data_IF_693615315304
#
_entry.id   IF_693615315304
#
_cell.length_a   1.000
_cell.length_b   1.000
_cell.length_c   1.000
_cell.angle_alpha   90.00
_cell.angle_beta   90.00
_cell.angle_gamma   90.00
#
_symmetry.space_group_name_H-M   'P 1'
#
loop_
_entity.id
_entity.type
_entity.pdbx_description
1 polymer ?
#
# COMPACT_ATOMS: atom_id res chain seq x y z
N UNK A 1 -9.03 -21.98 24.35
CA UNK A 1 -8.42 -22.88 23.54
C UNK A 1 -9.36 -24.09 23.45
N UNK A 2 -9.73 -23.67 22.32
CA UNK A 2 -10.98 -24.97 21.53
C UNK A 2 -10.04 -25.20 20.27
N UNK A 3 -9.78 -26.58 20.38
CA UNK A 3 -9.25 -26.74 19.23
C UNK A 3 -9.89 -27.42 18.28
N UNK A 4 -9.89 -27.41 17.03
CA UNK A 4 -11.09 -27.06 15.72
C UNK A 4 -9.93 -28.39 14.66
N UNK A 5 -10.74 -29.40 15.01
CA UNK A 5 -9.56 -30.81 14.03
C UNK A 5 -9.03 -30.53 12.70
N UNK A 6 -8.65 -30.61 12.14
CA UNK A 6 -7.78 -30.56 11.13
C UNK A 6 -8.56 -31.04 9.97
N UNK A 7 -9.98 -32.15 10.27
CA UNK A 7 -10.51 -32.74 9.21
C UNK A 7 -11.70 -31.95 8.83
N UNK A 8 -11.84 -30.50 9.04
CA UNK A 8 -13.00 -29.99 8.48
C UNK A 8 -12.66 -29.09 7.53
N UNK A 9 -10.98 -28.98 6.69
CA UNK A 9 -10.71 -28.20 5.96
C UNK A 9 -11.14 -28.55 4.38
N UNK A 10 -11.86 -30.00 4.39
CA UNK A 10 -11.26 -30.36 2.67
C UNK A 10 -12.75 -30.74 2.18
N UNK A 11 -13.49 -30.94 2.96
CA UNK A 11 -14.63 -31.29 1.81
C UNK A 11 -16.01 -29.96 1.78
N UNK A 12 -16.03 -29.81 0.45
CA UNK A 12 -16.18 -28.74 -0.27
C UNK A 12 -17.48 -28.99 -1.04
N UNK A 13 -18.62 -29.21 -0.76
CA UNK A 13 -19.97 -29.52 -1.20
C UNK A 13 -21.12 -29.37 -0.28
N UNK A 14 -21.16 -28.18 0.17
CA UNK A 14 -22.63 -27.45 0.45
C UNK A 14 -22.33 -25.92 0.86
N UNK A 15 -23.04 -25.47 -0.19
CA UNK A 15 -23.22 -23.70 0.46
C UNK A 15 -23.67 -23.59 2.18
N UNK A 16 -22.07 -23.16 2.70
CA UNK A 16 -22.46 -23.12 3.83
C UNK A 16 -23.16 -21.42 4.37
N UNK A 17 -24.14 -21.79 4.91
CA UNK A 17 -24.78 -20.67 5.14
C UNK A 17 -24.58 -19.92 6.92
N UNK A 18 -23.10 -19.34 6.46
CA UNK A 18 -22.68 -18.38 7.67
C UNK A 18 -23.87 -17.38 8.21
N UNK A 19 -24.87 -17.47 8.16
CA UNK A 19 -26.28 -16.90 8.53
C UNK A 19 -25.86 -16.78 9.87
N UNK A 20 -25.72 -17.72 10.62
CA UNK A 20 -26.06 -17.85 12.01
C UNK A 20 -24.92 -18.31 12.96
N UNK A 21 -24.78 -17.78 14.00
CA UNK A 21 -24.23 -17.63 15.58
C UNK A 21 -25.01 -18.04 16.89
N UNK A 22 -24.91 -19.20 17.37
CA UNK A 22 -25.97 -19.20 18.53
C UNK A 22 -25.02 -18.47 19.83
N UNK A 23 -26.39 -18.04 20.29
CA UNK A 23 -25.82 -17.56 21.50
C UNK A 23 -26.94 -18.41 22.66
N UNK A 24 -26.12 -18.66 23.51
CA UNK A 24 -27.20 -19.54 24.66
C UNK A 24 -27.19 -19.01 25.72
N UNK A 25 -28.27 -18.75 25.88
CA UNK A 25 -28.79 -17.88 27.08
C UNK A 25 -29.99 -19.56 27.58
N UNK A 26 -29.82 -19.90 28.92
CA UNK A 26 -31.10 -20.31 29.57
C UNK A 26 -31.60 -21.32 28.96
N UNK A 27 -30.42 -21.90 28.74
CA UNK A 27 -30.54 -23.37 27.28
C UNK A 27 -31.83 -23.53 26.47
N UNK A 28 -32.08 -22.48 25.82
CA UNK A 28 -32.57 -21.98 24.83
C UNK A 28 -31.29 -21.70 23.34
N UNK A 29 -30.90 -21.96 22.80
CA UNK A 29 -30.47 -21.40 21.52
C UNK A 29 -31.39 -20.69 20.66
N UNK A 30 -30.38 -19.02 20.80
CA UNK A 30 -31.27 -17.89 20.09
C UNK A 30 -30.37 -17.92 18.89
N UNK A 31 -31.04 -18.15 17.73
CA UNK A 31 -30.21 -17.68 16.52
C UNK A 31 -30.72 -16.61 16.27
N UNK A 32 -29.50 -15.38 16.02
CA UNK A 32 -29.82 -14.18 15.56
C UNK A 32 -29.23 -14.28 14.20
N UNK A 33 -29.69 -13.62 13.36
CA UNK A 33 -29.77 -13.29 11.81
C UNK A 33 -28.35 -12.32 11.91
N UNK A 34 -27.32 -12.19 10.56
CA UNK A 34 -26.66 -11.26 10.27
C UNK A 34 -27.28 -9.71 10.44
N UNK A 35 -28.45 -9.22 10.09
CA UNK A 35 -29.10 -8.33 10.25
C UNK A 35 -29.62 -7.70 11.86
N UNK A 36 -29.89 -8.69 12.90
CA UNK A 36 -30.86 -8.27 14.20
C UNK A 36 -29.01 -8.37 14.96
N UNK A 37 -27.53 -9.14 14.91
CA UNK A 37 -26.88 -8.59 15.40
C UNK A 37 -26.39 -7.62 15.15
N UNK A 38 -26.84 -6.75 13.89
CA UNK A 38 -25.97 -5.40 13.19
C UNK A 38 -26.97 -4.54 14.21
N UNK A 39 -28.48 -4.98 13.98
CA UNK A 39 -29.53 -3.75 14.81
C UNK A 39 -28.93 -3.71 15.81
N UNK A 40 -28.71 -4.82 16.99
CA UNK A 40 -28.43 -4.51 18.10
C UNK A 40 -26.44 -3.92 18.29
N UNK A 41 -25.98 -4.01 17.40
CA UNK A 41 -24.61 -3.53 17.72
C UNK A 41 -24.95 -1.95 17.60
N UNK A 42 -26.00 -1.83 16.61
CA UNK A 42 -26.17 -0.19 16.14
C UNK A 42 -26.90 0.41 17.56
N UNK A 43 -27.43 -0.10 18.25
CA UNK A 43 -28.12 0.38 19.52
C UNK A 43 -27.37 0.52 20.52
N UNK A 44 -26.04 -0.25 20.57
CA UNK A 44 -25.19 0.07 21.73
C UNK A 44 -24.29 1.09 21.40
N UNK A 45 -23.52 0.96 19.93
CA UNK A 45 -22.70 2.51 19.25
C UNK A 45 -23.80 3.52 19.71
N UNK A 46 -24.97 3.65 19.62
CA UNK A 46 -25.83 4.94 19.66
C UNK A 46 -25.97 5.73 21.05
N UNK A 47 -25.64 4.68 21.07
CA UNK A 47 -25.56 5.08 23.10
C UNK A 47 -24.38 5.84 23.72
N UNK A 48 -23.23 5.64 23.24
CA UNK A 48 -22.12 6.38 23.10
C UNK A 48 -21.70 7.46 21.64
N UNK A 49 -22.99 7.99 21.12
CA UNK A 49 -23.07 8.97 20.45
C UNK A 49 -22.85 8.65 18.60
N UNK A 50 -22.04 7.44 18.21
CA UNK A 50 -22.01 6.61 17.32
C UNK A 50 -23.24 6.26 16.23
N UNK A 51 -22.75 7.04 15.02
CA UNK A 51 -23.95 6.16 13.72
C UNK A 51 -22.97 5.29 13.08
N UNK A 52 -23.67 4.18 13.64
CA UNK A 52 -23.18 2.88 12.63
C UNK A 52 -23.08 2.86 11.04
N UNK A 53 -24.17 3.52 10.33
CA UNK A 53 -24.83 3.56 9.61
C UNK A 53 -24.18 4.54 8.86
N UNK A 54 -23.72 5.63 8.85
CA UNK A 54 -23.14 6.76 8.67
C UNK A 54 -21.35 6.18 8.31
N UNK A 55 -20.44 5.62 9.32
CA UNK A 55 -19.60 5.24 9.59
C UNK A 55 -19.20 4.03 8.08
N UNK A 56 -20.40 2.92 8.38
CA UNK A 56 -20.07 2.22 7.12
C UNK A 56 -20.30 2.83 5.19
N UNK A 57 -21.34 3.70 5.28
CA UNK A 57 -21.37 4.59 4.36
C UNK A 57 -19.83 5.43 3.56
N UNK A 58 -19.46 5.91 5.23
CA UNK A 58 -18.44 6.47 4.65
C UNK A 58 -16.87 5.70 4.50
N UNK A 59 -16.83 4.83 4.90
CA UNK A 59 -15.93 3.38 4.24
C UNK A 59 -16.13 3.23 3.09
N UNK A 60 -17.28 2.78 2.34
CA UNK A 60 -17.39 2.84 1.44
C UNK A 60 -17.15 3.66 0.19
N UNK A 61 -16.79 4.84 0.54
CA UNK A 61 -16.14 5.52 -0.72
C UNK A 61 -14.55 5.56 -0.35
N UNK A 62 -14.45 5.53 0.93
CA UNK A 62 -12.46 5.26 1.39
C UNK A 62 -11.73 4.65 -0.31
N UNK A 63 -10.93 5.29 -1.25
CA UNK A 63 -10.23 3.78 -2.11
C UNK A 63 -8.97 3.73 -0.90
N UNK A 64 -8.67 2.09 -1.23
CA UNK A 64 -7.46 1.29 -0.68
C UNK A 64 -6.84 0.57 -2.25
N UNK A 65 -5.66 0.93 -2.05
CA UNK A 65 -5.22 0.71 -3.50
C UNK A 65 -4.62 -0.75 -2.94
N UNK A 66 -4.89 -1.81 -4.11
CA UNK A 66 -4.54 -2.94 -3.95
C UNK A 66 -3.02 -3.20 -4.73
N UNK A 67 -2.01 -3.88 -4.23
CA UNK A 67 -1.03 -4.02 -5.26
C UNK A 67 -0.72 -5.06 -6.00
N UNK A 68 -0.11 -5.27 -6.98
CA UNK A 68 -0.37 -6.24 -8.29
C UNK A 68 1.20 -7.08 -7.80
N UNK A 69 1.64 -6.88 -7.30
CA UNK A 69 2.53 -7.75 -6.88
C UNK A 69 2.96 -8.90 -5.75
N UNK A 70 1.64 -9.01 -4.86
CA UNK A 70 1.32 -10.35 -4.19
C UNK A 70 2.18 -11.42 -4.46
N UNK A 71 3.03 -12.04 -3.75
CA UNK A 71 3.41 -13.69 -4.46
C UNK A 71 4.54 -13.19 -5.54
N UNK A 72 5.12 -12.22 -6.15
CA UNK A 72 6.28 -11.88 -7.60
C UNK A 72 6.96 -11.25 -7.38
N UNK A 73 7.13 -10.72 -5.93
CA UNK A 73 8.13 -9.94 -5.55
C UNK A 73 8.46 -8.64 -6.56
N UNK A 74 7.57 -8.40 -7.20
CA UNK A 74 7.58 -7.06 -8.26
C UNK A 74 8.26 -7.71 -9.50
N UNK A 75 8.53 -8.74 -9.37
CA UNK A 75 9.10 -9.18 -10.98
C UNK A 75 8.49 -9.05 -12.09
N UNK A 76 7.29 -8.24 -12.22
CA UNK A 76 6.41 -8.30 -12.99
C UNK A 76 6.48 -9.23 -14.38
N UNK A 77 6.32 -8.66 -15.67
CA UNK A 77 6.30 -8.99 -16.90
C UNK A 77 7.16 -8.58 -17.99
N UNK A 78 7.99 -7.81 -17.80
CA UNK A 78 8.86 -6.95 -18.67
C UNK A 78 10.21 -7.59 -18.86
N UNK A 79 10.74 -8.91 -18.00
CA UNK A 79 11.73 -9.57 -18.07
C UNK A 79 11.84 -11.18 -17.58
N UNK A 80 12.88 -12.13 -17.72
CA UNK A 80 12.81 -13.09 -16.82
C UNK A 80 14.09 -13.35 -16.16
N UNK A 81 14.61 -11.89 -16.12
CA UNK A 81 15.90 -12.16 -14.95
C UNK A 81 15.78 -12.09 -13.54
N UNK A 82 16.79 -12.37 -13.25
CA UNK A 82 16.97 -12.24 -11.50
C UNK A 82 16.46 -11.29 -10.77
N UNK A 83 15.78 -11.26 -9.38
CA UNK A 83 15.55 -9.91 -8.53
C UNK A 83 17.23 -9.47 -8.47
N UNK A 84 16.75 -8.29 -8.01
CA UNK A 84 18.03 -7.53 -7.24
C UNK A 84 17.33 -6.62 -6.35
N UNK A 85 18.76 -6.01 -5.73
CA UNK A 85 18.38 -5.10 -4.78
C UNK A 85 17.83 -5.14 -3.46
N UNK A 86 18.00 -6.05 -3.01
CA UNK A 86 17.20 -6.73 -1.77
C UNK A 86 16.02 -6.98 -1.68
N UNK A 87 15.08 -7.28 -2.63
CA UNK A 87 14.09 -7.58 -3.01
C UNK A 87 13.75 -8.97 -3.33
N UNK A 88 13.11 -9.73 -2.33
CA UNK A 88 12.85 -11.09 -2.39
C UNK A 88 11.86 -11.34 -1.47
N UNK A 89 10.78 -12.52 -2.20
CA UNK A 89 9.87 -12.82 -1.91
C UNK A 89 10.22 -14.40 -0.82
N UNK A 90 9.97 -14.42 0.08
CA UNK A 90 9.68 -15.68 0.91
C UNK A 90 8.46 -16.58 1.05
N UNK A 91 8.62 -17.90 0.60
CA UNK A 91 7.91 -18.77 0.22
C UNK A 91 7.76 -19.50 -1.08
N UNK A 92 7.06 -20.67 -0.33
CA UNK A 92 7.07 -21.71 -1.79
C UNK A 92 5.91 -21.97 -2.54
N UNK A 93 4.70 -20.81 -1.84
CA UNK A 93 3.42 -21.50 -2.57
C UNK A 93 3.33 -21.12 -3.73
N UNK A 94 2.64 -22.23 -4.70
CA UNK A 94 2.87 -21.82 -6.33
C UNK A 94 1.63 -21.00 -6.89
N UNK A 95 1.60 -19.39 -6.37
CA UNK A 95 0.65 -18.25 -6.72
C UNK A 95 0.91 -17.48 -7.53
N UNK A 96 2.12 -17.66 -7.99
CA UNK A 96 2.72 -16.45 -8.82
C UNK A 96 1.97 -17.11 -10.25
N UNK A 97 1.55 -15.65 -10.24
CA UNK A 97 0.83 -15.66 -12.02
C UNK A 97 1.89 -15.40 -13.24
N UNK A 98 2.21 -15.64 -14.18
CA UNK A 98 2.85 -16.04 -15.00
C UNK A 98 2.68 -15.41 -16.16
N UNK A 99 1.44 -14.64 -16.44
CA UNK A 99 1.35 -13.63 -17.26
C UNK A 99 -0.27 -12.91 -16.51
N UNK A 100 -0.20 -11.42 -18.06
CA UNK A 100 -0.93 -10.86 -17.50
C UNK A 100 -2.40 -10.84 -16.93
N UNK A 101 -3.08 -11.60 -17.62
CA UNK A 101 -4.12 -12.36 -17.86
C UNK A 101 -4.57 -13.33 -16.47
N UNK A 102 -3.73 -14.10 -15.71
CA UNK A 102 -3.99 -14.68 -14.65
C UNK A 102 -3.96 -13.90 -13.87
N UNK A 103 -2.92 -12.99 -13.75
CA UNK A 103 -3.48 -11.46 -12.56
C UNK A 103 -4.12 -11.23 -12.41
N UNK A 104 -5.00 -10.55 -13.60
CA UNK A 104 -5.81 -10.26 -13.87
C UNK A 104 -7.14 -10.60 -13.21
N UNK A 105 -7.44 -12.30 -13.28
CA UNK A 105 -8.12 -13.08 -13.14
C UNK A 105 -8.15 -13.10 -11.79
N UNK A 106 -7.08 -13.28 -10.86
CA UNK A 106 -7.00 -13.38 -9.41
C UNK A 106 -7.31 -12.10 -8.65
N UNK A 107 -6.57 -10.74 -9.29
CA UNK A 107 -7.16 -9.67 -8.74
C UNK A 107 -9.00 -9.21 -8.67
N UNK A 108 -9.60 -10.05 -9.87
CA UNK A 108 -11.12 -9.63 -10.25
C UNK A 108 -11.71 -10.61 -9.57
N UNK A 109 -11.12 -11.63 -8.97
CA UNK A 109 -11.70 -12.79 -7.82
C UNK A 109 -11.40 -12.31 -6.43
N UNK A 110 -10.34 -11.85 -5.96
CA UNK A 110 -9.83 -11.07 -4.81
C UNK A 110 -10.77 -9.84 -4.44
N UNK A 111 -10.86 -8.71 -5.47
CA UNK A 111 -11.65 -7.72 -5.40
C UNK A 111 -13.32 -7.96 -5.17
N UNK A 112 -13.99 -9.25 -5.85
CA UNK A 112 -14.90 -9.42 -5.76
C UNK A 112 -15.64 -10.02 -3.76
N UNK A 113 -14.59 -10.29 -3.26
CA UNK A 113 -14.25 -10.38 -2.12
C UNK A 113 -14.50 -9.52 -1.12
N UNK A 114 -13.85 -8.04 -1.21
CA UNK A 114 -13.38 -6.79 -0.97
C UNK A 114 -14.43 -5.71 -0.92
N UNK A 115 -15.58 -5.25 -0.01
CA UNK A 115 -16.11 -3.95 -0.08
C UNK A 115 -15.57 -2.81 -0.13
N UNK A 116 -15.85 -1.55 -0.88
CA UNK A 116 -16.22 -0.72 -1.01
C UNK A 116 -14.66 0.09 -2.27
N UNK A 117 -14.40 1.22 -1.94
CA UNK A 117 -13.98 1.73 -3.11
C UNK A 117 -12.61 1.11 -3.28
N UNK A 118 -12.15 0.94 -4.54
CA UNK A 118 -10.55 0.19 -4.62
C UNK A 118 -9.59 1.35 -5.76
N UNK A 119 -8.56 0.91 -5.39
CA UNK A 119 -7.44 0.89 -6.37
C UNK A 119 -6.75 -0.04 -7.06
N UNK A 120 -5.52 0.22 -8.22
CA UNK A 120 -5.28 -0.51 -8.09
C UNK A 120 -3.68 -0.25 -8.03
N UNK A 121 -2.90 -0.79 -7.32
CA UNK A 121 -1.33 -0.46 -7.17
C UNK A 121 -0.38 -1.00 -8.16
N UNK A 122 0.03 -0.85 -9.54
CA UNK A 122 1.56 -1.28 -10.17
C UNK A 122 2.23 -0.91 -10.21
N UNK A 123 3.21 -2.06 -11.06
CA UNK A 123 4.83 -1.31 -10.95
C UNK A 123 5.49 -0.90 -12.32
N UNK A 124 6.13 -0.29 -12.90
CA UNK A 124 6.60 -0.21 -14.43
C UNK A 124 6.72 -1.28 -14.73
N UNK A 125 7.73 -2.49 -14.16
CA UNK A 125 7.79 -3.91 -14.73
C UNK A 125 6.90 -4.63 -14.95
N UNK A 126 5.06 -4.32 -14.64
CA UNK A 126 4.30 -4.71 -15.36
C UNK A 126 4.06 -4.26 -16.40
N UNK A 127 4.37 -3.76 -17.29
CA UNK A 127 4.56 -3.96 -18.67
C UNK A 127 3.78 -4.36 -19.62
N UNK A 128 3.05 -4.23 -20.37
CA UNK A 128 2.81 -5.54 -21.36
C UNK A 128 2.94 -5.32 -22.48
N UNK A 129 3.57 -5.76 -23.26
CA UNK A 129 4.03 -5.64 -25.00
C UNK A 129 3.34 -6.66 -25.74
N UNK A 130 2.67 -6.22 -27.47
CA UNK A 130 2.36 -7.03 -28.32
C UNK A 130 3.61 -7.65 -28.82
N UNK A 131 3.26 -9.03 -29.27
CA UNK A 131 3.87 -9.88 -29.87
C UNK A 131 4.79 -9.32 -30.91
N UNK A 132 6.10 -9.48 -30.36
CA UNK A 132 7.49 -9.05 -30.97
C UNK A 132 7.62 -7.43 -30.87
N UNK A 133 6.90 -6.84 -29.69
CA UNK A 133 7.22 -5.77 -29.46
C UNK A 133 8.27 -5.78 -28.22
N UNK A 134 9.15 -4.64 -28.07
CA UNK A 134 9.76 -4.64 -26.35
C UNK A 134 10.48 -2.77 -26.12
N UNK A 135 10.22 -2.42 -24.98
CA UNK A 135 10.97 -1.50 -24.85
C UNK A 135 11.69 -1.17 -23.61
N UNK A 136 12.30 -0.66 -23.29
CA UNK A 136 13.20 -0.85 -22.08
C UNK A 136 12.85 0.17 -20.90
N UNK A 137 12.86 -0.22 -20.12
CA UNK A 137 12.17 1.03 -18.89
C UNK A 137 12.21 2.29 -19.41
N UNK A 138 13.08 2.70 -19.72
CA UNK A 138 13.27 4.53 -20.00
C UNK A 138 13.01 5.16 -21.12
N UNK A 139 11.90 3.78 -22.20
CA UNK A 139 11.20 3.84 -23.26
C UNK A 139 10.13 3.57 -23.14
N UNK A 140 8.96 3.36 -21.79
CA UNK A 140 7.71 2.69 -21.43
C UNK A 140 7.23 3.89 -22.09
N UNK A 141 5.95 3.93 -22.51
CA UNK A 141 4.21 4.61 -22.96
C UNK A 141 3.43 4.42 -22.56
N UNK A 142 2.48 4.69 -22.65
CA UNK A 142 0.85 4.36 -22.02
C UNK A 142 0.75 3.53 -22.98
N UNK A 143 0.78 3.00 -23.94
CA UNK A 143 0.52 2.24 -25.06
C UNK A 143 0.92 0.98 -23.96
N UNK A 144 1.46 0.25 -23.10
CA UNK A 144 1.96 -0.90 -22.68
C UNK A 144 1.34 -1.04 -21.53
N UNK A 145 0.34 0.01 -21.16
CA UNK A 145 -0.52 -0.39 -20.02
C UNK A 145 -1.74 0.07 -20.41
N UNK A 146 -2.49 -0.66 -21.14
CA UNK A 146 -3.79 -0.18 -22.08
C UNK A 146 -4.64 -1.17 -21.41
N UNK A 147 -4.10 -2.71 -21.44
CA UNK A 147 -4.94 -3.66 -20.90
C UNK A 147 -5.10 -3.44 -19.26
N UNK A 148 -4.25 -2.85 -18.64
CA UNK A 148 -4.40 -2.36 -17.19
C UNK A 148 -5.21 -1.67 -17.32
N UNK A 149 -5.30 -0.58 -17.99
CA UNK A 149 -6.81 0.88 -17.90
C UNK A 149 -7.90 -0.08 -18.48
N UNK A 150 -8.04 -0.50 -19.50
CA UNK A 150 -9.00 -1.99 -19.88
C UNK A 150 -9.65 -2.32 -18.87
N UNK A 151 -9.11 -2.67 -18.18
CA UNK A 151 -9.03 -3.73 -16.94
C UNK A 151 -9.79 -2.87 -15.78
N UNK A 152 -8.97 -1.77 -15.11
CA UNK A 152 -9.73 -0.96 -14.25
C UNK A 152 -11.00 -0.12 -14.58
N UNK A 153 -11.10 0.11 -15.87
CA UNK A 153 -12.20 1.05 -16.30
C UNK A 153 -13.42 -0.53 -16.35
N UNK A 154 -13.36 -1.51 -17.07
CA UNK A 154 -13.97 -2.00 -16.39
C UNK A 154 -15.18 -2.52 -15.00
N UNK A 155 -13.89 -2.32 -14.09
CA UNK A 155 -14.09 -2.60 -12.88
C UNK A 155 -14.32 -1.29 -11.58
N UNK A 156 -14.38 0.03 -12.78
CA UNK A 156 -14.46 1.10 -12.17
C UNK A 156 -13.75 1.41 -10.72
N UNK A 157 -12.38 0.76 -11.07
CA UNK A 157 -11.60 1.16 -9.99
C UNK A 157 -9.92 2.46 -11.02
N UNK A 158 -9.47 3.21 -10.05
CA UNK A 158 -7.90 4.25 -9.90
C UNK A 158 -7.07 2.97 -10.85
N UNK A 159 -5.57 3.74 -10.43
CA UNK A 159 -4.42 2.88 -10.79
C UNK A 159 -3.37 3.90 -10.31
N UNK A 160 -2.95 3.68 -9.10
CA UNK A 160 -1.92 3.93 -8.74
C UNK A 160 -0.28 3.15 -9.36
N UNK A 161 0.76 3.99 -9.46
CA UNK A 161 1.75 3.78 -10.08
C UNK A 161 3.29 3.35 -9.30
N UNK A 162 3.73 2.62 -9.75
CA UNK A 162 5.45 2.91 -8.83
C UNK A 162 6.54 2.85 -10.32
N UNK A 163 7.38 3.66 -10.82
CA UNK A 163 9.04 3.22 -11.42
C UNK A 163 9.30 2.45 -10.70
N UNK A 164 10.04 1.27 -11.81
CA UNK A 164 10.58 -0.01 -10.86
C UNK A 164 12.18 0.48 -10.93
N UNK A 165 12.73 0.98 -10.05
CA UNK A 165 13.96 1.34 -9.92
C UNK A 165 15.42 0.01 -9.49
N UNK A 166 14.95 -1.02 -9.88
CA UNK A 166 15.47 -2.48 -9.52
C UNK A 166 15.05 -3.43 -10.27
N UNK A 167 15.94 -4.84 -10.25
CA UNK A 167 16.01 -5.84 -11.02
C UNK A 167 16.39 -5.27 -12.49
N UNK A 168 16.99 -5.04 -12.88
CA UNK A 168 17.68 -4.54 -14.32
C UNK A 168 18.70 -4.87 -14.18
N UNK A 169 19.31 -4.83 -15.78
CA UNK A 169 20.71 -4.90 -15.78
C UNK A 169 21.57 -3.44 -16.37
N UNK A 170 20.59 -2.22 -16.00
CA UNK A 170 21.62 -1.04 -15.73
C UNK A 170 21.27 -0.87 -14.50
N UNK A 171 20.65 -1.19 -12.96
CA UNK A 171 21.36 -1.55 -11.62
C UNK A 171 22.87 -2.00 -11.98
N UNK A 172 23.79 -0.97 -11.36
CA UNK A 172 25.21 -0.62 -11.31
C UNK A 172 25.53 -0.36 -9.94
N UNK A 173 26.72 -1.50 -9.22
CA UNK A 173 26.96 -1.65 -8.14
C UNK A 173 25.77 -1.64 -7.26
N UNK A 174 24.68 -1.63 -7.49
CA UNK A 174 23.53 -1.72 -6.50
C UNK A 174 22.66 -0.41 -6.53
N UNK A 175 23.35 0.62 -7.88
CA UNK A 175 22.93 2.02 -7.67
C UNK A 175 22.04 2.18 -9.00
N UNK A 176 21.16 3.04 -8.93
CA UNK A 176 20.25 3.51 -9.84
C UNK A 176 20.43 5.37 -9.97
N UNK A 177 19.47 5.90 -9.38
CA UNK A 177 19.53 7.04 -9.36
C UNK A 177 20.45 7.78 -8.38
N UNK A 178 20.84 7.22 -7.75
CA UNK A 178 22.51 7.42 -6.87
C UNK A 178 23.36 7.42 -7.80
N UNK A 179 23.61 7.09 -8.93
CA UNK A 179 24.97 6.16 -9.61
C UNK A 179 25.45 7.46 -9.82
N UNK A 180 27.10 7.38 -9.69
CA UNK A 180 28.00 7.98 -9.97
C UNK A 180 28.20 8.10 -11.29
N UNK A 181 27.50 7.25 -12.08
CA UNK A 181 27.64 7.25 -13.73
C UNK A 181 26.65 7.80 -14.35
N UNK A 182 27.19 8.67 -15.20
CA UNK A 182 25.85 9.59 -15.46
C UNK A 182 25.11 8.82 -16.41
N UNK A 183 25.66 7.75 -17.28
CA UNK A 183 24.64 6.68 -18.36
C UNK A 183 23.66 6.04 -17.61
N UNK A 184 24.02 5.88 -16.56
CA UNK A 184 23.06 4.94 -15.34
C UNK A 184 22.15 5.80 -14.95
N UNK A 185 22.66 7.12 -14.39
CA UNK A 185 21.52 7.63 -13.92
C UNK A 185 20.63 8.35 -15.27
N UNK A 186 21.42 8.85 -15.92
CA UNK A 186 20.31 9.00 -17.09
C UNK A 186 19.52 8.13 -17.10
N UNK A 187 19.70 7.05 -17.59
CA UNK A 187 18.46 6.09 -18.17
C UNK A 187 17.59 5.83 -16.66
N UNK A 188 17.61 5.56 -15.58
CA UNK A 188 16.84 5.89 -14.73
C UNK A 188 15.97 7.07 -14.52
N UNK A 189 16.59 8.34 -14.68
CA UNK A 189 15.82 9.46 -14.64
C UNK A 189 14.94 9.63 -16.07
N UNK A 190 15.07 9.14 -17.13
CA UNK A 190 14.06 8.78 -18.01
C UNK A 190 12.95 8.11 -17.72
N UNK A 191 13.27 6.91 -17.12
CA UNK A 191 12.47 5.88 -16.58
C UNK A 191 11.34 6.58 -15.64
N UNK A 192 11.77 7.28 -14.72
CA UNK A 192 10.83 8.12 -13.63
C UNK A 192 9.91 9.39 -13.93
N UNK A 193 10.78 9.69 -15.99
CA UNK A 193 10.13 10.63 -16.28
C UNK A 193 8.52 10.03 -17.16
N UNK A 194 9.06 9.21 -17.66
CA UNK A 194 7.96 8.04 -18.50
C UNK A 194 6.91 7.62 -17.17
N UNK A 195 7.78 7.40 -16.51
CA UNK A 195 6.40 6.48 -15.42
C UNK A 195 5.60 7.66 -14.84
N UNK A 196 5.95 9.45 -14.88
CA UNK A 196 5.05 10.43 -14.51
C UNK A 196 3.90 10.16 -16.05
N UNK A 197 4.57 10.24 -17.25
CA UNK A 197 3.67 10.59 -18.23
C UNK A 197 2.59 9.22 -18.21
N UNK A 198 2.91 7.88 -17.82
CA UNK A 198 1.64 7.07 -17.76
C UNK A 198 0.72 6.96 -16.63
N UNK A 199 1.44 7.50 -15.91
CA UNK A 199 0.55 8.17 -14.33
C UNK A 199 -0.47 9.01 -14.65
N UNK A 200 -0.01 10.25 -15.26
CA UNK A 200 -1.08 10.93 -15.90
C UNK A 200 -2.25 10.57 -17.14
N UNK A 201 -1.58 9.28 -17.64
CA UNK A 201 -2.85 8.53 -18.92
C UNK A 201 -3.70 7.82 -17.62
N UNK A 202 -3.13 7.27 -16.72
CA UNK A 202 -4.05 6.77 -16.13
C UNK A 202 -5.36 7.13 -15.18
N UNK A 203 -4.76 8.24 -14.69
CA UNK A 203 -5.79 9.10 -14.13
C UNK A 203 -6.91 10.08 -15.30
N UNK A 204 -6.10 10.09 -16.81
CA UNK A 204 -7.18 10.38 -17.02
C UNK A 204 -8.05 9.62 -18.24
N UNK A 205 -7.80 8.42 -18.10
CA UNK A 205 -8.36 7.32 -18.48
C UNK A 205 -9.56 6.64 -17.64
N UNK A 206 -9.08 7.03 -16.76
CA UNK A 206 -10.32 6.10 -14.90
C UNK A 206 -11.24 7.50 -14.96
N UNK A 207 -10.25 8.45 -14.68
CA UNK A 207 -11.02 9.55 -14.18
C UNK A 207 -10.30 9.87 -12.32
N UNK A 208 -9.60 9.23 -11.76
CA UNK A 208 -9.54 8.93 -10.69
C UNK A 208 -7.69 9.44 -10.65
N UNK A 209 -7.15 10.43 -9.45
CA UNK A 209 -5.89 10.66 -9.45
C UNK A 209 -4.65 9.71 -9.31
N UNK A 210 -4.14 9.59 -10.06
CA UNK A 210 -2.73 8.11 -9.81
C UNK A 210 -1.52 9.30 -8.74
N UNK A 211 -1.54 8.56 -7.55
CA UNK A 211 -0.21 8.54 -6.75
C UNK A 211 0.65 7.85 -7.64
N UNK A 212 1.99 8.60 -7.48
CA UNK A 212 3.20 7.67 -8.18
C UNK A 212 3.96 7.71 -7.00
N UNK A 213 4.33 6.46 -7.06
CA UNK A 213 5.70 6.64 -6.13
C UNK A 213 6.86 6.09 -6.07
N UNK A 214 8.01 7.27 -5.79
CA UNK A 214 9.48 7.40 -5.91
C UNK A 214 9.88 6.01 -4.77
N UNK A 215 10.59 5.22 -5.33
CA UNK A 215 11.29 4.50 -4.09
C UNK A 215 12.35 3.77 -4.86
N UNK A 216 13.83 3.83 -3.89
CA UNK A 216 14.82 3.22 -4.60
C UNK A 216 15.76 1.91 -3.61
N UNK A 217 15.93 1.26 -4.19
CA UNK A 217 16.77 0.39 -2.97
C UNK A 217 18.40 0.81 -2.86
N UNK A 218 18.83 1.78 -3.59
CA UNK A 218 20.06 2.38 -3.65
C UNK A 218 21.14 2.50 -1.84
N UNK A 219 21.72 1.61 -1.90
CA UNK A 219 23.14 1.77 -0.36
C UNK A 219 23.64 1.08 -0.33
N UNK A 220 24.52 1.18 0.62
CA UNK A 220 25.60 0.53 0.58
C UNK A 220 25.35 -0.65 1.90
N UNK A 221 26.28 -2.11 1.51
CA UNK A 221 26.18 -3.13 2.70
C UNK A 221 26.76 -2.35 4.13
N UNK A 222 28.33 -2.03 3.72
CA UNK A 222 29.56 -1.48 4.93
C UNK A 222 29.00 -0.09 4.71
N UNK A 223 29.87 0.43 5.73
CA UNK A 223 29.67 2.33 5.91
C UNK A 223 30.24 2.74 5.06
N UNK A 224 29.97 4.08 4.12
CA UNK A 224 30.27 4.14 2.37
C UNK A 224 31.40 5.43 3.53
N UNK A 225 32.35 5.98 2.61
CA UNK A 225 33.08 7.10 3.20
C UNK A 225 32.06 8.43 2.78
N UNK A 226 31.47 8.11 1.88
CA UNK A 226 30.64 10.01 1.41
C UNK A 226 29.19 9.14 1.81
N UNK A 227 28.45 9.27 2.47
CA UNK A 227 26.94 9.42 3.06
C UNK A 227 26.12 10.25 1.78
N UNK A 228 26.75 11.62 1.64
CA UNK A 228 26.14 12.88 1.20
C UNK A 228 26.03 12.57 -0.44
N UNK A 229 27.38 12.66 -0.70
CA UNK A 229 27.66 11.99 -2.63
C UNK A 229 26.37 11.86 -3.19
N UNK A 230 25.87 10.50 -2.74
CA UNK A 230 25.13 9.75 -3.21
C UNK A 230 22.97 10.29 -3.41
N UNK A 231 22.91 11.30 -1.93
CA UNK A 231 21.79 11.57 -1.78
C UNK A 231 21.72 12.58 -2.39
N UNK A 232 22.77 13.84 -2.76
CA UNK A 232 22.84 15.04 -3.85
C UNK A 232 22.28 14.50 -5.37
N UNK A 233 22.83 13.46 -5.31
CA UNK A 233 22.95 12.77 -6.81
C UNK A 233 21.35 11.93 -6.97
N UNK A 234 21.05 11.86 -5.86
CA UNK A 234 19.15 10.95 -5.61
C UNK A 234 18.33 12.33 -5.88
N UNK A 235 18.32 13.58 -4.97
CA UNK A 235 18.21 14.91 -4.92
C UNK A 235 17.84 15.74 -6.41
N UNK A 236 18.71 15.56 -7.21
CA UNK A 236 18.77 15.95 -8.82
C UNK A 236 18.15 15.18 -9.48
N UNK A 237 17.97 13.97 -9.53
CA UNK A 237 17.72 12.74 -10.34
C UNK A 237 16.09 12.91 -10.50
N UNK A 238 16.05 13.05 -8.40
CA UNK A 238 14.02 13.35 -8.22
C UNK A 238 13.32 14.67 -8.48
N UNK A 239 14.32 15.59 -9.03
CA UNK A 239 14.15 17.71 -9.17
C UNK A 239 14.06 17.26 -10.56
N UNK A 240 14.90 16.50 -11.10
CA UNK A 240 14.88 15.96 -12.98
C UNK A 240 13.40 15.30 -13.19
N UNK A 241 13.14 14.46 -12.00
CA UNK A 241 11.58 13.38 -12.88
C UNK A 241 10.57 14.55 -12.30
N UNK A 242 10.47 14.98 -11.30
CA UNK A 242 9.16 15.92 -10.84
C UNK A 242 8.95 17.07 -11.77
N UNK A 243 10.10 17.45 -12.21
CA UNK A 243 9.77 18.76 -13.34
C UNK A 243 9.57 17.94 -15.03
N UNK A 244 8.96 16.88 -15.25
CA UNK A 244 8.70 16.13 -16.16
C UNK A 244 6.96 16.87 -16.33
N UNK A 245 6.60 17.58 -17.32
CA UNK A 245 5.42 17.86 -17.18
C UNK A 245 3.95 17.28 -17.18
N UNK A 246 3.29 17.79 -16.26
CA UNK A 246 2.03 16.64 -15.38
C UNK A 246 0.66 17.80 -15.15
N UNK A 247 -0.04 17.15 -14.97
CA UNK A 247 -1.13 17.73 -13.65
C UNK A 247 -1.05 17.38 -12.39
N UNK A 248 -0.65 18.01 -11.42
CA UNK A 248 -0.80 17.69 -10.19
C UNK A 248 -1.83 17.64 -9.55
N UNK A 249 -3.22 18.30 -10.16
CA UNK A 249 -4.39 17.09 -9.59
C UNK A 249 -4.70 15.81 -10.21
N UNK A 250 -3.85 15.81 -11.42
CA UNK A 250 -4.28 14.24 -11.75
C UNK A 250 -2.76 13.41 -11.61
N UNK A 251 -1.94 13.87 -11.50
CA UNK A 251 -0.41 13.36 -10.92
C UNK A 251 0.00 13.60 -9.63
N UNK A 252 0.19 12.48 -8.73
CA UNK A 252 0.46 12.93 -7.09
C UNK A 252 1.97 12.19 -7.18
N UNK A 253 3.17 13.20 -7.84
CA UNK A 253 4.50 12.09 -6.79
C UNK A 253 4.47 12.15 -5.57
N UNK A 254 4.90 11.25 -4.75
CA UNK A 254 5.49 10.98 -3.82
C UNK A 254 6.60 10.69 -3.36
N UNK A 255 7.48 10.54 -2.03
CA UNK A 255 9.00 9.70 -2.00
C UNK A 255 8.90 8.91 -1.09
N UNK A 256 8.97 7.43 -1.04
CA UNK A 256 8.93 6.86 -0.14
C UNK A 256 10.13 6.89 0.38
N UNK A 257 10.40 6.33 1.91
CA UNK A 257 11.63 6.38 2.64
C UNK A 257 12.19 4.39 2.04
N UNK A 258 13.21 3.69 2.35
CA UNK A 258 13.99 2.60 2.73
C UNK A 258 14.64 2.76 3.93
N UNK A 259 14.29 1.85 4.70
CA UNK A 259 14.80 1.38 5.91
C UNK A 259 16.58 0.72 5.86
N UNK A 260 16.98 -0.24 6.22
CA UNK A 260 18.13 -1.13 6.14
C UNK A 260 17.55 -2.24 5.63
N UNK A 261 18.36 -3.01 4.85
CA UNK A 261 17.55 -4.70 4.54
C UNK A 261 19.13 -5.19 3.62
N UNK A 262 19.06 -6.19 3.04
CA UNK A 262 20.14 -7.11 2.72
C UNK A 262 20.84 -6.67 1.60
N UNK A 263 21.82 -6.10 1.52
CA UNK A 263 22.69 -5.57 0.84
C UNK A 263 22.90 -3.95 1.46
N UNK A 264 22.16 -3.56 2.24
CA UNK A 264 21.69 -1.59 1.85
C UNK A 264 21.98 -1.99 3.52
N UNK A 265 22.45 -2.77 4.51
CA UNK A 265 22.78 -3.11 5.85
C UNK A 265 23.09 -1.40 6.72
N UNK A 266 23.97 -0.85 6.09
CA UNK A 266 24.03 0.48 6.58
C UNK A 266 24.15 1.40 6.54
N UNK A 267 23.69 1.76 4.89
CA UNK A 267 23.35 3.03 4.30
C UNK A 267 22.44 2.84 2.91
N UNK A 268 21.33 3.43 3.66
CA UNK A 268 20.82 3.75 2.77
C UNK A 268 20.42 5.20 2.02
N UNK A 269 20.40 5.44 0.69
CA UNK A 269 20.31 6.84 -0.15
C UNK A 269 18.54 7.60 0.90
N UNK A 270 18.02 6.83 0.12
CA UNK A 270 16.70 7.07 0.62
C UNK A 270 15.97 7.16 2.19
N UNK A 271 16.53 7.79 3.00
CA UNK A 271 16.50 7.72 4.65
C UNK A 271 15.20 8.60 4.63
N UNK A 272 14.31 7.87 5.68
CA UNK A 272 13.19 8.65 6.20
C UNK A 272 13.81 10.08 6.05
N UNK A 273 14.65 10.76 7.37
CA UNK A 273 14.94 12.42 6.79
C UNK A 273 15.71 12.95 5.60
N UNK A 274 16.02 12.13 4.93
CA UNK A 274 16.23 12.52 3.42
C UNK A 274 14.59 12.92 2.49
N UNK A 275 14.01 11.84 2.37
CA UNK A 275 12.58 11.56 1.64
C UNK A 275 11.89 12.79 1.96
N UNK A 276 11.54 12.85 3.73
CA UNK A 276 10.45 13.64 4.27
C UNK A 276 11.40 15.13 4.41
N UNK A 277 12.48 15.20 4.15
CA UNK A 277 13.20 17.01 4.02
C UNK A 277 12.76 16.98 2.46
N UNK A 278 12.71 15.96 1.31
CA UNK A 278 12.72 16.65 0.58
C UNK A 278 11.16 16.87 -0.13
N UNK A 279 10.55 15.98 0.25
CA UNK A 279 9.13 16.14 0.33
C UNK A 279 8.39 17.32 1.01
N UNK A 280 8.91 17.64 2.12
CA UNK A 280 9.13 19.25 3.23
C UNK A 280 9.14 20.34 2.32
N UNK A 281 10.68 19.99 1.20
CA UNK A 281 11.04 21.73 0.45
C UNK A 281 10.50 21.63 -0.98
N UNK A 282 9.69 20.87 -1.45
CA UNK A 282 9.18 20.40 -3.04
C UNK A 282 7.67 20.55 -2.96
N UNK A 283 7.13 21.53 -3.90
CA UNK A 283 5.51 21.70 -3.91
C UNK A 283 5.22 20.15 -4.39
N UNK A 284 3.96 20.20 -4.05
CA UNK A 284 3.38 18.92 -4.71
C UNK A 284 3.84 17.54 -4.69
N UNK A 285 4.85 17.43 -4.12
CA UNK A 285 5.22 16.09 -4.03
C UNK A 285 4.93 15.57 -2.52
N UNK A 286 4.38 14.93 -2.19
CA UNK A 286 3.84 13.82 -0.56
C UNK A 286 5.20 12.94 -0.30
N UNK A 287 5.03 13.49 0.61
CA UNK A 287 5.49 11.91 1.61
C UNK A 287 4.90 10.59 1.62
N UNK A 288 5.42 9.55 1.82
CA UNK A 288 4.90 8.66 1.88
C UNK A 288 5.46 7.68 3.03
N UNK A 289 5.07 7.08 3.56
CA UNK A 289 5.20 6.49 4.77
C UNK A 289 4.69 4.82 4.28
N UNK A 290 6.11 3.53 4.12
CA UNK A 290 5.41 2.58 4.40
C UNK A 290 5.96 2.22 6.28
N UNK A 291 5.12 1.54 6.70
CA UNK A 291 4.66 1.33 8.07
C UNK A 291 5.91 0.04 8.29
N UNK A 292 6.78 -0.38 7.82
CA UNK A 292 7.53 -1.26 7.60
C UNK A 292 9.08 -0.90 7.16
N UNK A 293 9.27 0.13 6.81
CA UNK A 293 10.22 1.45 6.94
C UNK A 293 10.77 1.97 7.44
N UNK A 294 10.74 1.82 9.20
CA UNK A 294 11.13 2.56 10.12
C UNK A 294 11.54 1.26 10.95
N UNK A 295 12.36 1.88 12.11
CA UNK A 295 13.13 1.07 13.39
C UNK A 295 11.97 0.39 14.04
N UNK A 296 11.92 -0.63 14.49
CA UNK A 296 10.89 -1.76 15.01
C UNK A 296 10.34 -1.07 16.32
N UNK A 297 10.74 -0.08 17.07
CA UNK A 297 10.52 0.70 18.02
C UNK A 297 9.77 1.81 17.90
N UNK A 298 10.06 2.27 16.27
CA UNK A 298 8.78 3.51 15.66
C UNK A 298 7.68 3.35 15.18
N UNK A 299 6.82 3.81 15.46
CA UNK A 299 5.05 3.72 14.79
C UNK A 299 4.78 4.45 14.20
N UNK A 300 3.94 4.51 13.01
CA UNK A 300 3.83 5.00 12.21
C UNK A 300 2.78 5.66 12.29
N UNK A 301 1.66 5.10 13.27
CA UNK A 301 0.64 6.21 13.94
C UNK A 301 0.94 7.13 14.72
N UNK A 302 2.22 7.59 14.98
CA UNK A 302 2.55 8.40 15.39
C UNK A 302 3.05 9.67 14.73
N UNK A 303 3.73 8.71 13.70
CA UNK A 303 3.85 10.32 12.71
C UNK A 303 2.88 10.98 11.82
N UNK A 304 1.65 10.06 11.37
CA UNK A 304 0.54 10.46 10.71
C UNK A 304 0.14 12.27 10.98
N UNK A 305 -0.11 12.02 12.63
CA UNK A 305 -0.52 13.70 12.80
C UNK A 305 0.55 14.28 12.43
N UNK A 306 1.94 14.29 12.98
CA UNK A 306 3.22 15.13 13.05
C UNK A 306 2.85 16.11 11.22
N UNK A 307 2.81 14.57 10.54
CA UNK A 307 3.28 14.83 9.02
C UNK A 307 1.87 15.85 8.48
N UNK A 308 0.66 15.32 9.10
CA UNK A 308 -0.60 16.10 8.65
C UNK A 308 -0.15 17.70 9.00
N UNK A 309 0.33 17.98 10.35
CA UNK A 309 0.58 19.60 10.44
C UNK A 309 1.22 20.39 9.20
N UNK A 310 2.04 19.65 8.71
CA UNK A 310 3.04 20.20 7.87
C UNK A 310 2.61 19.76 5.99
N UNK A 311 2.37 18.80 5.71
CA UNK A 311 1.74 18.35 4.44
C UNK A 311 -0.49 18.34 4.50
N UNK A 312 -0.72 18.95 3.35
CA UNK A 312 -1.83 18.78 2.98
C UNK A 312 -2.52 17.25 2.65
N UNK A 313 -1.88 16.53 1.89
CA UNK A 313 -1.97 15.61 2.27
C UNK A 313 -0.53 14.58 2.35
N UNK A 314 -0.92 13.01 2.48
CA UNK A 314 0.31 12.12 2.88
C UNK A 314 -0.13 10.85 2.39
N UNK A 315 1.11 10.15 1.81
CA UNK A 315 0.28 8.85 1.42
C UNK A 315 0.96 7.85 2.37
N UNK A 316 0.29 6.71 2.29
CA UNK A 316 0.80 5.28 3.23
C UNK A 316 1.02 4.23 2.26
N UNK A 317 2.25 3.09 2.49
CA UNK A 317 1.97 2.03 2.46
C UNK A 317 1.77 1.37 3.31
N UNK A 318 0.97 0.15 3.65
CA UNK A 318 0.75 -0.73 4.53
C UNK A 318 0.94 -2.22 4.91
N UNK A 319 1.98 -2.25 5.73
CA UNK A 319 2.46 -3.92 6.03
C UNK A 319 2.15 -4.22 7.14
N UNK A 320 2.48 -5.50 7.03
CA UNK A 320 2.53 -5.98 8.57
C UNK A 320 4.51 -6.14 8.87
N UNK A 321 5.31 -5.28 9.61
CA UNK A 321 6.80 -5.76 9.58
C UNK A 321 6.77 -6.43 10.72
N UNK A 322 7.52 -7.88 10.47
CA UNK A 322 7.34 -8.55 11.49
C UNK A 322 9.08 -8.37 12.17
N UNK A 323 9.81 -7.72 13.07
CA UNK A 323 10.98 -7.55 13.50
C UNK A 323 11.64 -6.41 12.50
N UNK A 324 11.64 -6.37 11.25
CA UNK A 324 11.76 -5.53 10.47
C UNK A 324 10.94 -5.42 9.31
N UNK A 325 11.66 -5.08 7.91
CA UNK A 325 11.03 -4.74 7.04
C UNK A 325 10.64 -6.08 6.38
N UNK A 326 9.77 -6.98 6.34
CA UNK A 326 9.37 -8.08 5.90
C UNK A 326 8.17 -8.74 5.25
N UNK A 327 7.56 -7.39 4.58
CA UNK A 327 6.24 -7.16 4.31
C UNK A 327 5.40 -8.29 4.28
N UNK A 328 4.45 -8.77 5.74
CA UNK A 328 4.07 -9.61 5.49
C UNK A 328 2.34 -9.32 5.39
N UNK A 329 1.41 -10.12 5.30
CA UNK A 329 0.26 -9.47 4.96
C UNK A 329 -0.61 -9.04 6.49
N UNK A 330 -1.52 -8.12 5.79
CA UNK A 330 -1.61 -6.63 7.18
C UNK A 330 -2.73 -8.06 7.80
N UNK A 331 -2.92 -7.63 8.98
CA UNK A 331 -3.50 -8.33 10.12
C UNK A 331 -4.03 -7.09 11.33
N UNK A 332 -5.20 -7.75 11.56
CA UNK A 332 -5.92 -6.73 12.53
C UNK A 332 -5.50 -6.90 13.77
N UNK A 333 -4.17 -5.90 13.99
CA UNK A 333 -3.48 -5.81 15.36
C UNK A 333 -3.25 -4.53 15.51
N UNK A 334 -2.21 -4.38 16.52
CA UNK A 334 -2.39 -3.38 16.98
C UNK A 334 -2.24 -1.70 16.29
N UNK A 335 -0.60 -1.67 15.67
CA UNK A 335 -0.40 -0.85 14.89
C UNK A 335 -1.22 -0.30 13.68
N UNK A 336 -1.83 -2.14 13.14
CA UNK A 336 -2.96 -1.09 11.90
C UNK A 336 -4.13 -0.23 12.27
N UNK A 337 -4.65 -0.83 13.63
CA UNK A 337 -5.82 0.05 14.47
C UNK A 337 -5.05 1.00 14.65
N UNK A 338 -3.94 1.50 15.68
CA UNK A 338 -3.59 2.96 16.04
C UNK A 338 -3.71 3.90 14.69
N UNK A 339 -2.84 3.28 13.41
CA UNK A 339 -2.52 3.89 12.18
C UNK A 339 -4.22 4.41 12.03
N UNK A 340 -5.38 3.36 11.27
CA UNK A 340 -6.55 3.81 11.10
C UNK A 340 -7.25 4.66 12.19
N UNK A 341 -6.67 4.46 13.59
CA UNK A 341 -7.69 6.01 14.28
C UNK A 341 -6.45 7.36 14.48
N UNK A 342 -5.39 7.42 13.99
CA UNK A 342 -4.57 8.63 14.02
C UNK A 342 -5.61 9.12 12.36
N UNK A 343 -5.50 8.24 11.49
CA UNK A 343 -6.01 9.23 10.39
C UNK A 343 -7.61 9.66 10.70
N UNK A 344 -8.36 9.26 11.41
CA UNK A 344 -9.72 9.37 11.31
C UNK A 344 -9.56 10.49 12.81
N UNK A 345 -8.67 10.59 13.57
CA UNK A 345 -8.67 11.55 14.63
C UNK A 345 -7.86 12.93 14.24
N UNK A 346 -7.53 13.07 13.13
CA UNK A 346 -6.82 14.39 12.18
C UNK A 346 -7.59 14.38 11.40
N UNK A 347 -9.35 14.07 11.61
CA UNK A 347 -10.03 14.23 10.21
C UNK A 347 -9.60 14.04 8.61
N UNK A 348 -8.87 13.24 8.18
CA UNK A 348 -7.39 13.20 7.18
C UNK A 348 -7.94 11.87 6.49
N UNK A 349 -9.06 11.04 6.49
CA UNK A 349 -9.61 9.94 5.48
C UNK A 349 -9.76 10.46 4.21
N UNK A 350 -9.61 12.09 3.47
CA UNK A 350 -9.59 12.63 2.55
C UNK A 350 -8.39 12.94 1.58
N UNK A 351 -7.38 13.08 2.87
CA UNK A 351 -5.96 13.66 2.88
C UNK A 351 -4.69 12.39 2.91
N UNK A 352 -5.53 11.41 3.15
CA UNK A 352 -4.42 10.37 3.05
C UNK A 352 -4.43 9.52 1.97
N UNK A 353 -3.60 9.03 1.24
CA UNK A 353 -3.97 8.34 0.16
C UNK A 353 -3.18 6.84 0.28
N UNK A 354 -4.09 5.63 0.47
CA UNK A 354 -3.89 4.61 1.37
C UNK A 354 -3.39 3.39 0.45
N UNK A 355 -2.82 2.58 0.11
CA UNK A 355 -2.43 1.39 -0.49
C UNK A 355 -1.95 0.47 0.68
N UNK A 356 -1.91 -0.87 -0.18
CA UNK A 356 -1.44 -1.81 0.67
C UNK A 356 0.07 -2.44 0.36
N UNK A 357 0.95 -2.91 0.92
CA UNK A 357 2.35 -3.02 0.41
C UNK A 357 3.02 -4.12 1.11
N UNK A 358 2.47 -5.70 0.55
CA UNK A 358 3.38 -6.60 1.20
C UNK A 358 3.35 -7.47 -0.21
N UNK A 359 4.34 -9.12 0.59
CA UNK A 359 4.39 -9.82 -0.78
C UNK A 359 4.81 -11.24 0.57
N UNK A 360 3.86 -11.85 0.29
CA UNK A 360 3.85 -13.43 1.53
C UNK A 360 3.77 -14.17 0.27
N UNK A 361 4.45 -15.27 -0.21
CA UNK A 361 4.49 -16.09 -1.18
C UNK A 361 4.33 -17.55 -0.51
N UNK A 362 4.56 -17.34 0.77
CA UNK A 362 3.95 -18.41 1.53
C UNK A 362 2.59 -18.63 1.74
N UNK A 363 1.81 -17.95 1.41
CA UNK A 363 -0.11 -18.67 1.13
C UNK A 363 -0.33 -18.51 0.13
N UNK A 364 -1.64 -18.37 -0.22
CA UNK A 364 -1.96 -18.21 -1.33
C UNK A 364 -2.48 -16.82 -1.98
N UNK A 365 -2.12 -16.03 -2.88
CA UNK A 365 -2.16 -15.01 -3.16
C UNK A 365 -4.16 -14.32 -3.04
N UNK A 366 -4.98 -14.99 -3.64
CA UNK A 366 -6.22 -14.86 -2.68
C UNK A 366 -6.56 -13.92 -1.55
N UNK A 367 -6.16 -14.97 -1.02
CA UNK A 367 -6.75 -15.09 0.31
C UNK A 367 -5.55 -14.08 0.74
N UNK A 368 -4.32 -14.12 0.80
CA UNK A 368 -3.34 -12.80 0.98
C UNK A 368 -3.85 -11.12 0.76
N UNK A 369 -3.99 -10.85 -0.61
CA UNK A 369 -4.60 -9.69 -0.69
C UNK A 369 -6.39 -9.84 0.13
N UNK A 370 -7.08 -10.58 0.07
CA UNK A 370 -8.24 -10.26 1.00
C UNK A 370 -8.29 -10.62 2.28
N UNK A 371 -7.25 -11.22 3.29
CA UNK A 371 -7.03 -10.68 4.52
C UNK A 371 -6.34 -9.41 4.48
N UNK A 372 -5.46 -8.82 4.11
CA UNK A 372 -5.24 -7.60 4.06
C UNK A 372 -6.05 -6.39 4.35
N UNK A 373 -6.70 -6.27 2.63
CA UNK A 373 -7.57 -5.55 2.17
C UNK A 373 -8.45 -5.23 3.84
N UNK A 374 -9.46 -6.49 3.95
CA UNK A 374 -10.14 -6.45 5.07
C UNK A 374 -9.72 -5.95 6.35
N UNK A 375 -9.03 -6.47 6.52
CA UNK A 375 -7.76 -6.15 8.05
C UNK A 375 -8.23 -4.58 7.94
N UNK A 376 -6.94 -3.81 7.05
CA UNK A 376 -7.33 -2.13 6.94
C UNK A 376 -8.43 -1.78 6.93
N UNK A 377 -9.81 -2.58 6.42
CA UNK A 377 -11.57 -1.96 6.30
C UNK A 377 -11.78 -1.82 7.81
N UNK A 378 -10.95 -2.84 8.52
CA UNK A 378 -11.82 -3.28 9.97
C UNK A 378 -11.30 -2.14 10.28
N UNK A 379 -9.63 -1.78 10.72
CA UNK A 379 -9.56 -0.95 10.87
C UNK A 379 -9.80 0.50 11.03
N UNK A 380 -10.06 0.95 9.87
CA UNK A 380 -10.96 1.57 9.67
C UNK A 380 -12.53 2.04 10.00
N UNK A 381 -13.13 1.05 9.53
CA UNK A 381 -14.41 1.16 10.30
C UNK A 381 -14.15 1.21 11.88
N UNK A 382 -13.75 0.13 12.65
CA UNK A 382 -13.53 0.52 14.37
C UNK A 382 -13.02 2.02 14.51
N UNK A 383 -12.25 2.51 13.52
CA UNK A 383 -11.33 3.96 14.05
C UNK A 383 -13.07 4.99 13.70
N UNK A 384 -13.57 5.08 12.70
CA UNK A 384 -15.16 5.45 12.10
C UNK A 384 -15.88 4.95 13.54
N UNK A 385 -16.37 4.07 13.83
CA UNK A 385 -16.99 3.99 15.21
C UNK A 385 -16.57 4.27 16.65
N UNK A 386 -15.88 4.76 16.14
CA UNK A 386 -14.95 5.65 18.09
C UNK A 386 -15.64 6.77 18.23
N UNK A 387 -15.93 7.17 19.37
CA UNK A 387 -17.05 8.37 19.69
C UNK A 387 -15.19 9.42 19.83
N UNK A 388 -14.69 10.13 19.03
CA UNK A 388 -13.49 11.00 18.96
C UNK A 388 -13.93 12.18 19.72
N UNK A 389 -14.85 12.76 19.18
CA UNK A 389 -15.53 13.82 20.13
C UNK A 389 -15.28 14.24 21.55
N UNK A 390 -15.93 12.97 22.09
CA UNK A 390 -16.13 12.99 23.97
C UNK A 390 -14.57 12.66 24.13
N UNK A 391 -14.08 11.73 23.63
CA UNK A 391 -12.40 11.40 23.69
C UNK A 391 -11.62 12.48 23.80
N UNK A 392 -11.75 13.06 23.15
CA UNK A 392 -11.42 14.60 23.02
C UNK A 392 -11.42 15.62 24.06
N UNK A 393 -13.03 15.55 24.40
CA UNK A 393 -13.18 16.34 25.69
C UNK A 393 -12.87 15.63 26.52
N UNK A 394 -12.55 14.41 27.11
CA UNK A 394 -12.64 13.98 28.25
C UNK A 394 -10.72 14.20 28.22
N UNK A 395 -9.93 14.62 27.30
CA UNK A 395 -8.58 14.60 27.16
C UNK A 395 -8.74 16.48 27.62
N UNK A 396 -8.75 16.82 26.96
CA UNK A 396 -9.43 18.61 27.12
C UNK A 396 -9.13 18.45 28.47
N UNK A 397 -10.41 17.83 29.34
CA UNK A 397 -10.57 18.39 30.75
C UNK A 397 -9.64 17.67 31.78
N UNK A 398 -8.66 17.07 30.84
CA UNK A 398 -7.58 16.05 31.78
C UNK A 398 -8.33 15.04 32.34
N UNK A 399 -9.47 14.54 32.40
CA UNK A 399 -9.80 13.01 32.69
C UNK A 399 -9.02 11.81 32.17
N UNK A 400 -8.31 12.05 32.63
CA UNK A 400 -7.35 10.53 31.77
C UNK A 400 -7.62 9.03 32.14
N UNK A 401 -8.51 9.00 33.52
CA UNK A 401 -9.02 7.77 33.76
C UNK A 401 -10.47 7.43 33.19
N UNK A 402 -11.14 8.20 32.74
CA UNK A 402 -12.20 8.26 32.26
C UNK A 402 -11.77 8.05 30.78
N UNK A 403 -10.90 8.48 30.35
CA UNK A 403 -10.17 8.46 28.65
C UNK A 403 -9.96 7.03 28.59
N UNK A 404 -9.50 6.50 29.31
CA UNK A 404 -8.66 5.31 28.93
C UNK A 404 -9.60 4.38 29.20
#
# INVERSE_FOLDING_TARGET
MILVSEADIFHTENKTDYRTESIRKKGKEIHMTVQERYEAAKQMYAGIGVDTDAAIARLKEVPVALHCWQGDDVTGFDHDGPLTGGIQTTGNYPGKARTPEQLMQDMEEAMSLMPGKKKLNLHASYAIFEEGEFADRDKLEPKHFKKWVDFAKKHNVGIDFNPTFFSHDKVKDGLTLTSPDDTTKKFWIEHGKACIRISEYFAKETGVPCVMNIWIGDGYKDIPADRMGPRMRYKDSIEQIIAEPHDPKLVKPCVESKVFGIGVESYTAGSAEFTLSFAATHENVLPLMDNGHYHPTEVVSDKIPALLCYFPEIALHITRPVRWDSDHVVLFDDETKEMAKEIIRCDAIDRVHMALDYFDAGINRISAWTVGFRSWQKALLSALCTPNAELKKLQDENRLTELM
#
